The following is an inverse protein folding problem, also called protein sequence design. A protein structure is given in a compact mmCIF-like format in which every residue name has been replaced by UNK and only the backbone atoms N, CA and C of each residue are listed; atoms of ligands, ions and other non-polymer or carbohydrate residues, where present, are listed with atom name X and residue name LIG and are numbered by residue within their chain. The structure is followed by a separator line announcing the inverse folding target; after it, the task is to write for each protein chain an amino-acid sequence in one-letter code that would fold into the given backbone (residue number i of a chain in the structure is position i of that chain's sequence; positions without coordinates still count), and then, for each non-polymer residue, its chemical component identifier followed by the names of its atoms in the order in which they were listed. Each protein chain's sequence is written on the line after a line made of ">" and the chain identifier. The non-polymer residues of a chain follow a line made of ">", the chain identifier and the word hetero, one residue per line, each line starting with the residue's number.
data_IF_703728106689
#
_entry.id   IF_703728106689
#
_cell.length_a   1.000
_cell.length_b   1.000
_cell.length_c   1.000
_cell.angle_alpha   90.00
_cell.angle_beta   90.00
_cell.angle_gamma   90.00
#
_symmetry.space_group_name_H-M   'P 1'
#
loop_
_entity.id
_entity.type
_entity.pdbx_description
1 polymer ?
#
# COMPACT_ATOMS: atom_id res chain seq x y z
N UNK A 1 -22.18 33.82 51.19
CA UNK A 1 -22.33 32.30 50.58
C UNK A 1 -21.15 32.19 49.09
N UNK A 2 -19.96 31.49 49.76
CA UNK A 2 -19.08 31.02 49.17
C UNK A 2 -19.31 29.60 48.13
N UNK A 3 -19.46 29.61 47.22
CA UNK A 3 -19.24 28.74 45.46
C UNK A 3 -17.91 28.34 45.94
N UNK A 4 -18.00 26.62 47.37
CA UNK A 4 -16.94 25.46 46.87
C UNK A 4 -17.09 24.84 45.81
N UNK A 5 -16.74 25.31 44.69
CA UNK A 5 -16.66 24.18 43.25
C UNK A 5 -15.85 23.00 43.78
N UNK A 6 -16.29 22.07 43.43
CA UNK A 6 -16.31 20.76 43.75
C UNK A 6 -14.93 20.02 43.20
N UNK A 7 -13.87 19.74 43.78
CA UNK A 7 -12.87 19.16 43.51
C UNK A 7 -12.82 18.34 42.17
N UNK A 8 -13.81 17.77 42.40
CA UNK A 8 -14.33 16.22 41.09
C UNK A 8 -13.98 17.29 39.60
N UNK A 9 -14.75 18.55 39.61
CA UNK A 9 -15.30 19.30 38.49
C UNK A 9 -13.98 19.68 37.83
N UNK A 10 -13.00 20.19 38.86
CA UNK A 10 -11.27 20.74 38.26
C UNK A 10 -10.79 19.53 37.72
N UNK A 11 -11.11 18.36 37.86
CA UNK A 11 -10.12 17.78 37.71
C UNK A 11 -11.02 16.89 36.24
N UNK A 12 -11.92 16.77 36.53
CA UNK A 12 -13.03 16.53 34.57
C UNK A 12 -12.26 17.75 33.82
N UNK A 13 -12.45 19.08 34.49
CA UNK A 13 -11.85 19.85 33.43
C UNK A 13 -10.70 19.89 32.69
N UNK A 14 -9.26 19.30 34.03
CA UNK A 14 -8.05 19.37 33.75
C UNK A 14 -7.99 18.17 32.78
N UNK A 15 -8.67 17.51 32.92
CA UNK A 15 -8.43 15.93 32.19
C UNK A 15 -9.35 16.56 30.65
N UNK A 16 -10.00 17.05 30.48
CA UNK A 16 -10.86 17.25 29.36
C UNK A 16 -9.48 17.72 28.23
N UNK A 17 -8.79 19.25 28.81
CA UNK A 17 -7.86 20.14 28.75
C UNK A 17 -6.59 19.01 28.07
N UNK A 18 -6.32 18.41 28.94
CA UNK A 18 -4.89 17.85 28.93
C UNK A 18 -5.15 16.51 27.70
N UNK A 19 -6.05 15.49 27.38
CA UNK A 19 -7.21 15.22 25.89
C UNK A 19 -6.94 16.24 25.27
N UNK A 20 -7.61 17.32 25.09
CA UNK A 20 -7.40 18.28 23.93
C UNK A 20 -5.93 18.70 23.72
N UNK A 21 -5.19 18.74 24.63
CA UNK A 21 -4.08 19.25 24.16
C UNK A 21 -3.07 17.85 23.70
N UNK A 22 -3.30 16.98 24.26
CA UNK A 22 -2.53 15.64 23.14
C UNK A 22 -3.06 15.05 21.69
N UNK A 23 -4.48 15.43 22.04
CA UNK A 23 -5.07 15.72 20.54
C UNK A 23 -4.21 16.83 19.50
N UNK A 24 -3.78 18.23 19.78
CA UNK A 24 -3.44 19.04 18.90
C UNK A 24 -2.11 18.40 18.88
N UNK A 25 -1.01 18.35 19.70
CA UNK A 25 0.02 17.65 19.56
C UNK A 25 0.41 16.14 18.64
N UNK A 26 -0.55 15.46 18.81
CA UNK A 26 -1.01 13.98 17.50
C UNK A 26 -1.36 14.74 16.34
N UNK A 27 -2.03 15.66 15.99
CA UNK A 27 -2.21 16.68 15.01
C UNK A 27 -1.08 17.66 14.62
N UNK A 28 -0.36 18.17 15.12
CA UNK A 28 1.13 18.66 14.97
C UNK A 28 1.71 17.84 14.26
N UNK A 29 1.96 16.84 14.96
CA UNK A 29 2.95 15.68 14.66
C UNK A 29 2.63 15.10 13.56
N UNK A 30 1.17 14.51 13.24
CA UNK A 30 0.70 13.96 11.93
C UNK A 30 0.80 14.98 10.95
N UNK A 31 0.78 16.17 11.08
CA UNK A 31 0.75 17.44 9.74
C UNK A 31 2.65 17.76 9.81
N UNK A 32 3.38 17.47 10.71
CA UNK A 32 4.99 17.79 10.66
C UNK A 32 5.00 16.02 9.74
N UNK A 33 4.38 15.11 9.86
CA UNK A 33 5.41 14.14 9.12
C UNK A 33 4.68 14.41 7.82
N UNK A 34 3.45 14.81 7.45
CA UNK A 34 2.95 14.85 6.20
C UNK A 34 3.24 16.00 5.53
N UNK A 35 4.29 17.01 6.17
CA UNK A 35 5.26 17.99 5.57
C UNK A 35 6.32 17.54 5.06
N UNK A 36 7.01 16.55 6.16
CA UNK A 36 8.02 16.00 5.70
C UNK A 36 8.03 14.76 4.44
N UNK A 37 6.80 14.19 4.35
CA UNK A 37 6.62 13.31 3.18
C UNK A 37 5.90 13.87 1.84
N UNK A 38 5.74 15.56 2.08
CA UNK A 38 4.68 15.96 1.16
C UNK A 38 6.11 15.87 -0.14
N UNK A 39 7.40 16.54 0.23
CA UNK A 39 8.40 16.27 -0.71
C UNK A 39 8.47 15.38 -1.64
N UNK A 40 8.61 14.12 -0.59
CA UNK A 40 8.73 12.90 -0.97
C UNK A 40 7.38 11.91 -1.89
N UNK A 41 6.25 12.33 -1.53
CA UNK A 41 5.06 11.55 -2.52
C UNK A 41 5.30 13.16 -3.53
N UNK A 42 5.19 14.37 -3.45
CA UNK A 42 5.39 15.26 -4.71
C UNK A 42 6.22 14.53 -5.68
N UNK A 43 7.52 14.31 -5.05
CA UNK A 43 8.41 13.82 -6.10
C UNK A 43 8.21 11.97 -6.60
N UNK A 44 7.42 11.44 -6.13
CA UNK A 44 6.79 10.20 -6.45
C UNK A 44 6.02 9.98 -7.76
N UNK A 45 5.06 11.60 -7.46
CA UNK A 45 3.84 11.28 -7.79
C UNK A 45 4.43 12.04 -9.37
N UNK A 46 5.37 13.44 -9.28
CA UNK A 46 6.15 13.66 -10.15
C UNK A 46 6.63 12.63 -11.44
N UNK A 47 7.32 11.51 -10.77
CA UNK A 47 7.88 10.94 -11.89
C UNK A 47 6.83 10.07 -12.78
N UNK A 48 5.64 9.10 -12.26
CA UNK A 48 4.86 8.69 -13.38
C UNK A 48 4.34 9.88 -14.15
N UNK A 49 3.94 10.65 -13.72
CA UNK A 49 2.84 11.96 -14.10
C UNK A 49 3.91 12.46 -15.37
N UNK A 50 5.32 12.23 -15.41
CA UNK A 50 6.36 13.16 -16.26
C UNK A 50 6.60 11.73 -17.29
N UNK A 51 6.69 10.76 -17.45
CA UNK A 51 6.82 9.95 -18.04
C UNK A 51 5.23 9.05 -18.90
N UNK A 52 4.31 9.25 -17.84
CA UNK A 52 2.74 9.43 -18.60
C UNK A 52 2.54 10.62 -20.01
N UNK A 53 3.20 11.96 -19.17
CA UNK A 53 3.19 13.49 -20.19
C UNK A 53 4.22 13.17 -21.40
N UNK A 54 5.25 11.96 -21.34
CA UNK A 54 6.30 12.34 -22.34
C UNK A 54 5.39 11.01 -23.79
N UNK A 55 5.29 10.12 -22.92
CA UNK A 55 4.66 8.92 -23.92
C UNK A 55 3.27 9.75 -24.44
N UNK A 56 2.04 10.54 -24.32
CA UNK A 56 1.27 11.51 -24.51
C UNK A 56 2.25 11.86 -25.67
N UNK A 57 2.72 13.03 -25.76
CA UNK A 57 3.55 13.86 -26.75
C UNK A 57 3.59 12.93 -27.86
N UNK A 58 4.68 11.69 -27.72
CA UNK A 58 5.26 10.67 -28.49
C UNK A 58 3.64 10.08 -29.23
N UNK A 59 2.95 9.76 -28.82
CA UNK A 59 1.58 9.40 -29.15
C UNK A 59 0.69 10.54 -30.11
N UNK A 60 1.00 11.50 -29.81
CA UNK A 60 0.41 12.40 -30.56
C UNK A 60 1.07 12.57 -31.99
N UNK A 61 2.64 12.45 -31.94
CA UNK A 61 3.31 12.60 -33.18
C UNK A 61 3.14 11.20 -34.01
N UNK A 62 2.92 10.45 -33.39
CA UNK A 62 2.53 9.02 -34.23
C UNK A 62 1.33 8.96 -34.83
N UNK A 63 -0.17 9.45 -33.65
CA UNK A 63 -1.12 9.79 -34.73
C UNK A 63 -1.39 10.54 -35.83
N UNK A 64 -0.26 12.14 -35.82
CA UNK A 64 -0.04 12.60 -36.74
C UNK A 64 0.55 12.10 -37.99
N UNK A 65 1.51 11.16 -37.75
CA UNK A 65 1.96 10.72 -39.33
C UNK A 65 0.75 9.41 -39.34
N UNK A 66 -0.03 8.56 -38.64
CA UNK A 66 -1.14 7.83 -39.02
C UNK A 66 -2.22 8.46 -40.17
N UNK A 67 -2.44 9.58 -39.13
CA UNK A 67 -3.07 10.65 -40.32
C UNK A 67 -2.91 11.02 -41.68
N UNK A 68 -1.37 11.45 -41.75
CA UNK A 68 -0.69 11.82 -42.96
C UNK A 68 -1.20 10.02 -43.79
N UNK A 69 -0.67 9.01 -43.04
CA UNK A 69 -1.34 7.80 -44.15
C UNK A 69 -2.06 8.17 -44.67
N UNK A 70 -3.45 8.30 -43.51
CA UNK A 70 -4.79 7.84 -44.46
C UNK A 70 -5.06 8.97 -45.13
N UNK A 71 -4.88 10.01 -45.05
CA UNK A 71 -4.39 11.08 -45.99
C UNK A 71 -4.41 10.94 -47.24
N UNK A 72 -3.42 10.36 -47.24
CA UNK A 72 -2.91 10.20 -48.75
C UNK A 72 -3.03 8.42 -49.44
N UNK A 73 -4.14 8.18 -48.84
CA UNK A 73 -4.86 7.23 -49.48
C UNK A 73 -5.77 7.54 -50.35
N UNK A 74 -6.38 8.92 -50.15
CA UNK A 74 -6.97 9.15 -51.28
C UNK A 74 -6.45 9.96 -52.20
N UNK A 75 -5.38 10.31 -52.13
CA UNK A 75 -4.56 11.03 -53.47
C UNK A 75 -3.38 9.77 -53.84
N UNK A 76 -3.11 8.28 -53.68
CA UNK A 76 -2.30 7.58 -53.79
C UNK A 76 -2.69 7.22 -55.45
N UNK A 77 -1.63 7.16 -56.54
CA UNK A 77 -1.50 6.53 -57.62
C UNK A 77 -1.50 5.04 -57.68
N UNK A 78 -0.99 4.60 -56.83
CA UNK A 78 -0.24 3.21 -56.99
C UNK A 78 -0.10 2.72 -55.46
N UNK A 79 -0.03 1.29 -55.26
CA UNK A 79 0.26 1.08 -54.31
C UNK A 79 1.22 1.02 -53.23
N UNK A 80 2.40 1.15 -54.68
CA UNK A 80 3.87 1.67 -54.04
C UNK A 80 3.98 2.56 -53.46
N UNK A 81 3.13 4.27 -53.64
CA UNK A 81 2.87 5.12 -52.88
C UNK A 81 2.66 5.55 -51.63
N UNK A 82 1.39 4.33 -51.10
CA UNK A 82 1.59 3.70 -49.85
C UNK A 82 2.53 3.14 -49.67
N UNK A 83 2.99 2.19 -50.12
CA UNK A 83 4.51 1.52 -49.04
C UNK A 83 5.60 2.47 -48.96
N UNK A 84 5.66 3.17 -49.67
CA UNK A 84 6.93 4.08 -49.18
C UNK A 84 6.12 5.97 -47.98
N UNK A 85 5.20 6.06 -47.93
CA UNK A 85 4.92 6.59 -47.06
C UNK A 85 4.87 5.77 -46.05
N UNK A 86 4.06 4.03 -45.71
CA UNK A 86 4.44 3.28 -44.97
C UNK A 86 6.00 3.05 -44.19
N UNK A 87 7.15 3.32 -45.31
CA UNK A 87 8.23 2.93 -44.89
C UNK A 87 8.74 4.74 -44.29
N UNK A 88 8.59 5.74 -44.82
CA UNK A 88 8.88 7.56 -44.14
C UNK A 88 8.34 7.28 -42.94
N UNK A 89 7.51 6.82 -42.33
CA UNK A 89 6.71 6.87 -41.11
C UNK A 89 6.93 5.92 -39.95
N UNK A 90 8.24 4.71 -40.63
CA UNK A 90 8.46 3.69 -39.93
C UNK A 90 7.42 2.87 -39.04
N UNK A 91 6.00 2.23 -39.67
CA UNK A 91 5.17 1.76 -39.20
C UNK A 91 4.89 1.11 -38.31
N UNK A 92 5.73 -0.10 -38.59
CA UNK A 92 6.06 -1.23 -38.35
C UNK A 92 6.95 -1.09 -36.70
N UNK A 93 7.31 -0.19 -36.57
CA UNK A 93 8.21 0.39 -35.08
C UNK A 93 6.80 1.32 -34.29
N UNK A 94 6.82 1.92 -35.42
CA UNK A 94 5.45 2.34 -34.59
C UNK A 94 3.88 1.96 -34.18
N UNK A 95 3.36 0.96 -34.70
CA UNK A 95 2.72 -0.07 -34.27
C UNK A 95 2.69 -0.70 -33.04
N UNK A 96 4.45 -1.12 -32.62
CA UNK A 96 4.56 -1.74 -31.92
C UNK A 96 4.83 -1.18 -30.30
N UNK A 97 5.63 0.20 -30.70
CA UNK A 97 5.58 1.55 -29.82
C UNK A 97 4.89 1.63 -28.87
N UNK A 98 3.66 1.86 -30.29
CA UNK A 98 2.29 2.07 -29.48
C UNK A 98 1.65 1.75 -28.02
N UNK A 99 1.80 0.19 -28.47
CA UNK A 99 1.04 -0.94 -27.48
C UNK A 99 2.23 -0.40 -25.99
N UNK A 100 3.36 -0.42 -26.00
CA UNK A 100 4.23 -0.53 -25.19
C UNK A 100 3.83 1.37 -24.06
N UNK A 101 4.28 2.27 -25.12
CA UNK A 101 3.11 3.51 -24.78
C UNK A 101 1.91 3.83 -23.96
N UNK A 102 0.81 3.10 -24.41
CA UNK A 102 -0.07 2.89 -23.85
C UNK A 102 -0.24 2.16 -22.31
N UNK A 103 0.69 0.74 -22.20
CA UNK A 103 0.33 -0.03 -21.46
C UNK A 103 1.61 0.77 -20.13
N UNK A 104 2.82 1.16 -20.56
CA UNK A 104 3.14 2.01 -19.33
C UNK A 104 2.82 3.11 -19.07
N UNK A 105 1.72 4.34 -19.77
CA UNK A 105 0.91 5.09 -19.43
C UNK A 105 0.04 4.76 -18.60
N UNK A 106 -0.42 3.60 -18.97
CA UNK A 106 -1.51 3.22 -17.77
C UNK A 106 -1.24 2.27 -16.35
N UNK A 107 0.08 1.87 -16.44
CA UNK A 107 0.80 1.69 -15.08
C UNK A 107 1.16 2.79 -14.42
N UNK A 108 1.56 3.70 -15.19
CA UNK A 108 1.81 5.04 -14.63
C UNK A 108 0.73 5.87 -13.54
N UNK A 109 -0.24 6.13 -14.45
CA UNK A 109 -1.75 6.60 -13.54
C UNK A 109 -1.87 5.15 -12.65
N UNK A 110 -2.60 4.20 -12.48
CA UNK A 110 -2.31 3.17 -11.51
C UNK A 110 -1.55 3.07 -10.21
N UNK A 111 -0.18 3.62 -11.02
CA UNK A 111 0.81 4.11 -9.68
C UNK A 111 0.56 5.34 -9.32
N UNK A 112 0.26 6.26 -9.50
CA UNK A 112 -0.54 7.47 -9.07
C UNK A 112 -1.86 7.61 -8.01
N UNK A 113 -2.52 6.34 -8.49
CA UNK A 113 -3.68 6.03 -7.70
C UNK A 113 -3.17 5.48 -6.33
N UNK A 114 -2.27 4.40 -6.26
CA UNK A 114 -2.27 3.55 -5.64
C UNK A 114 -1.33 4.93 -4.57
N UNK A 115 -0.58 5.61 -4.86
CA UNK A 115 0.29 6.52 -4.16
C UNK A 115 -0.85 7.88 -3.28
N UNK A 116 -1.83 8.23 -3.90
CA UNK A 116 -3.08 8.87 -3.77
C UNK A 116 -3.62 8.26 -2.48
N UNK A 117 -4.29 6.93 -3.12
CA UNK A 117 -5.02 6.27 -2.20
C UNK A 117 -4.04 5.57 -0.43
N UNK A 118 -2.40 5.67 -0.79
CA UNK A 118 -1.95 5.20 0.42
C UNK A 118 -2.08 6.92 1.20
N UNK A 119 -1.77 7.53 0.50
CA UNK A 119 -1.71 9.21 1.61
C UNK A 119 -2.96 9.46 1.85
N UNK A 120 -4.21 9.24 0.88
CA UNK A 120 -5.71 8.94 1.75
C UNK A 120 -5.53 8.50 3.14
N UNK A 121 -5.30 7.01 2.95
CA UNK A 121 -5.30 6.22 4.39
C UNK A 121 -4.50 6.82 5.12
N UNK A 122 -3.04 7.33 5.04
CA UNK A 122 -2.23 8.17 5.83
C UNK A 122 -2.96 9.33 6.68
N UNK A 123 -3.58 9.75 5.94
CA UNK A 123 -4.62 11.16 5.91
C UNK A 123 -5.88 10.86 6.76
N UNK A 124 -6.83 10.06 6.26
CA UNK A 124 -7.98 9.76 6.84
C UNK A 124 -7.90 8.66 7.81
N UNK A 125 -7.39 8.78 9.33
CA UNK A 125 -8.44 8.09 10.22
C UNK A 125 -9.69 8.94 10.41
N UNK A 126 -10.64 7.85 9.19
CA UNK A 126 -11.65 7.98 9.96
C UNK A 126 -12.17 7.37 11.26
N UNK A 127 -12.60 8.12 12.03
CA UNK A 127 -12.67 7.80 13.18
C UNK A 127 -13.90 6.42 13.42
N UNK A 128 -12.93 5.14 12.30
CA UNK A 128 -13.86 4.09 12.91
C UNK A 128 -13.79 3.63 14.42
N UNK A 129 -14.82 3.26 14.86
CA UNK A 129 -14.60 3.01 16.11
C UNK A 129 -14.09 1.36 16.11
N UNK A 130 -13.36 1.44 17.62
CA UNK A 130 -12.83 -0.25 17.99
C UNK A 130 -14.18 -1.10 18.05
N UNK A 131 -14.17 -2.10 17.81
CA UNK A 131 -15.34 -2.99 17.52
C UNK A 131 -14.85 -4.33 17.91
N UNK A 132 -15.40 -5.23 18.16
CA UNK A 132 -15.03 -6.73 18.31
C UNK A 132 -15.31 -7.19 16.88
N UNK A 133 -13.88 -8.06 16.56
CA UNK A 133 -14.13 -8.60 15.45
C UNK A 133 -13.83 -9.73 15.07
N UNK A 134 -14.15 -10.89 14.02
CA UNK A 134 -13.43 -11.73 14.01
C UNK A 134 -12.61 -11.78 12.49
N UNK A 135 -11.02 -11.71 13.24
CA UNK A 135 -9.83 -11.92 12.74
C UNK A 135 -9.78 -12.70 11.10
N UNK A 136 -10.29 -14.43 11.25
CA UNK A 136 -10.64 -15.09 10.56
C UNK A 136 -11.41 -15.07 9.54
N UNK A 137 -12.37 -14.18 9.37
CA UNK A 137 -13.51 -13.60 8.11
C UNK A 137 -12.82 -12.55 7.88
N UNK A 138 -12.08 -12.07 8.72
CA UNK A 138 -11.33 -10.34 7.88
C UNK A 138 -10.22 -11.06 7.08
N UNK A 139 -9.32 -12.09 7.40
CA UNK A 139 -8.51 -12.45 6.75
C UNK A 139 -8.83 -13.26 5.39
N UNK A 140 -9.91 -13.83 5.33
CA UNK A 140 -10.61 -14.13 3.87
C UNK A 140 -11.16 -13.55 2.85
N UNK A 141 -11.40 -12.39 4.13
CA UNK A 141 -12.16 -11.70 2.74
C UNK A 141 -10.98 -10.87 1.84
N UNK A 142 -9.91 -10.54 2.72
CA UNK A 142 -8.73 -9.87 2.54
C UNK A 142 -7.92 -11.23 1.37
N UNK A 143 -7.86 -12.29 1.58
CA UNK A 143 -7.42 -13.54 0.80
C UNK A 143 -8.67 -13.45 -0.97
N UNK A 144 -9.68 -13.12 -0.37
CA UNK A 144 -10.18 -13.13 -1.77
C UNK A 144 -10.18 -12.02 -2.62
N UNK A 145 -9.71 -10.94 -2.08
CA UNK A 145 -9.25 -9.46 -3.02
C UNK A 145 -8.13 -10.11 -3.58
N UNK A 146 -6.91 -10.28 -3.24
CA UNK A 146 -5.75 -10.38 -3.35
C UNK A 146 -5.85 -11.78 -3.92
N UNK A 147 -6.12 -12.76 -4.31
CA UNK A 147 -6.17 -14.02 -4.88
C UNK A 147 -5.99 -13.67 -6.48
N UNK A 148 -6.34 -13.06 -6.96
CA UNK A 148 -5.05 -12.52 -8.58
C UNK A 148 -3.75 -12.51 -8.49
N UNK A 149 -3.48 -12.03 -7.61
CA UNK A 149 -2.01 -11.63 -7.13
C UNK A 149 -1.45 -12.97 -6.49
N UNK A 150 -2.23 -14.06 -5.90
CA UNK A 150 -1.92 -14.98 -5.03
C UNK A 150 -1.29 -15.95 -6.20
N UNK A 151 -2.71 -16.48 -6.54
CA UNK A 151 -2.76 -17.94 -7.25
C UNK A 151 -1.92 -18.45 -8.26
N UNK A 152 -0.85 -17.67 -9.83
CA UNK A 152 0.37 -17.24 -10.00
C UNK A 152 1.15 -17.85 -9.29
N UNK A 153 1.50 -17.07 -8.06
CA UNK A 153 2.81 -16.79 -7.23
C UNK A 153 3.17 -17.84 -6.51
N UNK A 154 1.87 -18.65 -5.36
CA UNK A 154 1.89 -19.08 -3.81
C UNK A 154 0.51 -19.87 -3.78
N UNK A 155 0.90 -21.39 -3.20
CA UNK A 155 0.24 -21.99 -2.51
C UNK A 155 -0.50 -21.05 -0.94
N UNK A 156 -1.84 -20.99 -1.02
CA UNK A 156 -1.92 -20.74 0.50
C UNK A 156 -2.45 -21.39 1.04
N UNK A 157 -1.77 -21.53 2.44
CA UNK A 157 -1.67 -22.35 3.43
C UNK A 157 -1.85 -21.52 4.97
N UNK A 158 -3.62 -22.20 5.28
CA UNK A 158 -4.45 -21.83 6.53
C UNK A 158 -3.53 -22.63 7.56
N UNK A 159 -3.07 -21.87 8.70
CA UNK A 159 -2.96 -22.33 10.29
C UNK A 159 -3.87 -21.98 11.22
N UNK A 160 -5.37 -21.93 10.99
CA UNK A 160 -5.87 -20.87 12.13
C UNK A 160 -5.77 -21.37 13.20
N UNK A 161 -5.44 -20.91 14.00
CA UNK A 161 -5.42 -21.68 15.68
C UNK A 161 -6.84 -20.86 16.32
N UNK A 162 -7.43 -20.99 17.74
CA UNK A 162 -8.47 -20.52 18.16
C UNK A 162 -8.09 -18.94 18.80
N UNK A 163 -9.26 -18.21 18.22
CA UNK A 163 -8.94 -16.86 18.46
C UNK A 163 -10.34 -16.75 19.38
N UNK A 164 -10.42 -15.50 20.13
CA UNK A 164 -11.73 -14.83 20.12
C UNK A 164 -11.73 -13.56 19.31
N UNK A 165 -13.23 -13.18 19.30
CA UNK A 165 -13.23 -11.84 18.53
C UNK A 165 -12.41 -10.97 19.23
N UNK A 166 -11.46 -10.17 18.35
CA UNK A 166 -10.69 -8.65 18.68
C UNK A 166 -10.89 -7.42 18.59
N UNK A 167 -10.86 -6.49 19.19
CA UNK A 167 -11.30 -5.67 19.69
C UNK A 167 -10.64 -4.68 18.61
N UNK A 168 -10.85 -4.14 17.18
CA UNK A 168 -9.87 -3.44 16.68
C UNK A 168 -10.85 -2.64 15.43
N UNK A 169 -10.16 -1.91 14.66
CA UNK A 169 -10.69 -1.32 13.10
C UNK A 169 -10.72 -2.22 12.31
N UNK A 170 -11.15 -3.41 12.18
CA UNK A 170 -10.96 -4.45 11.13
C UNK A 170 -10.67 -4.11 9.83
N UNK A 171 -11.36 -3.20 8.67
CA UNK A 171 -10.62 -2.34 7.66
C UNK A 171 -8.93 -2.37 8.28
N UNK A 172 -8.63 -1.72 9.01
CA UNK A 172 -7.34 -0.72 9.05
C UNK A 172 -6.72 -2.16 9.11
N UNK A 173 -7.30 -3.87 9.64
CA UNK A 173 -6.40 -4.62 9.84
C UNK A 173 -6.32 -5.47 9.17
N UNK A 174 -7.51 -5.46 8.00
CA UNK A 174 -7.44 -6.23 6.84
C UNK A 174 -6.27 -5.45 5.64
N UNK A 175 -5.98 -4.28 5.83
CA UNK A 175 -5.01 -3.32 5.25
C UNK A 175 -3.77 -4.22 5.25
N UNK A 176 -3.19 -3.96 6.68
CA UNK A 176 -2.44 -4.51 6.93
C UNK A 176 -2.24 -6.07 6.32
N UNK A 177 -2.96 -7.11 6.54
CA UNK A 177 -3.11 -8.44 6.06
C UNK A 177 -2.97 -8.65 4.54
N UNK A 178 -3.77 -7.29 3.61
CA UNK A 178 -3.30 -7.11 2.18
C UNK A 178 -1.73 -6.88 1.73
N UNK A 179 -1.15 -5.88 2.59
CA UNK A 179 0.23 -5.21 2.44
C UNK A 179 1.39 -6.23 2.51
N UNK A 180 0.90 -7.30 3.68
CA UNK A 180 1.67 -8.63 3.80
C UNK A 180 1.84 -9.72 3.01
N UNK A 181 0.57 -9.92 2.76
CA UNK A 181 0.01 -10.81 1.14
C UNK A 181 0.62 -10.37 -0.20
N UNK A 182 0.47 -9.25 -0.55
CA UNK A 182 0.80 -8.65 -1.45
C UNK A 182 2.54 -8.86 -1.53
N UNK A 183 3.41 -8.15 -0.50
CA UNK A 183 4.24 -8.15 -0.27
C UNK A 183 5.01 -9.38 -0.50
N UNK A 184 4.54 -10.51 0.03
CA UNK A 184 4.99 -12.06 0.31
C UNK A 184 5.50 -12.56 -1.03
N UNK A 185 3.81 -12.38 -1.99
CA UNK A 185 3.67 -12.58 -3.04
C UNK A 185 4.75 -11.80 -4.31
N UNK A 186 5.08 -11.05 -4.42
CA UNK A 186 6.01 -10.14 -4.96
C UNK A 186 7.61 -11.08 -4.21
N UNK A 187 7.86 -10.83 -3.15
CA UNK A 187 9.07 -11.97 -3.05
C UNK A 187 9.59 -13.01 -3.43
N UNK A 188 8.33 -14.08 -3.88
CA UNK A 188 8.71 -15.19 -4.50
C UNK A 188 8.64 -15.13 -5.97
N UNK A 189 10.06 -15.34 -6.26
CA UNK A 189 10.16 -15.43 -7.56
C UNK A 189 9.26 -16.24 -9.40
N UNK A 190 9.27 -17.43 -8.45
CA UNK A 190 8.34 -18.33 -9.29
C UNK A 190 7.43 -18.91 -8.44
N UNK A 191 6.83 -20.12 -7.93
CA UNK A 191 6.30 -20.20 -7.53
C UNK A 191 6.36 -20.86 -5.86
N UNK A 192 5.84 -20.43 -5.06
CA UNK A 192 6.22 -20.61 -3.40
C UNK A 192 4.78 -21.34 -2.60
N UNK A 193 5.04 -21.13 -1.37
CA UNK A 193 4.33 -20.88 -0.42
C UNK A 193 3.81 -19.99 0.37
N UNK A 194 2.78 -19.57 0.76
CA UNK A 194 2.54 -18.41 1.84
C UNK A 194 1.83 -19.29 2.87
N UNK A 195 2.12 -19.10 4.09
CA UNK A 195 1.33 -19.37 5.68
C UNK A 195 0.67 -18.33 5.92
N UNK A 196 -0.23 -18.71 6.80
CA UNK A 196 -0.97 -17.66 7.68
C UNK A 196 -0.89 -18.66 8.73
N UNK A 197 -0.65 -17.83 9.78
CA UNK A 197 -0.97 -18.63 10.87
C UNK A 197 -1.54 -17.77 12.19
N UNK A 198 -2.61 -17.84 13.09
CA UNK A 198 -3.42 -17.56 14.25
C UNK A 198 -2.87 -18.52 15.16
N UNK A 199 -3.00 -17.75 16.42
CA UNK A 199 -3.09 -18.41 17.40
C UNK A 199 -2.94 -16.83 18.81
N UNK A 200 -3.94 -17.46 19.93
CA UNK A 200 -3.71 -16.86 20.81
C UNK A 200 -2.67 -16.87 21.86
N UNK A 201 -2.32 -15.86 22.70
CA UNK A 201 -1.19 -16.21 23.65
C UNK A 201 -1.82 -14.74 24.65
N UNK A 202 -2.05 -15.33 25.56
CA UNK A 202 -2.87 -14.90 27.02
C UNK A 202 -3.42 -13.49 26.69
N UNK A 203 -3.36 -12.44 26.60
CA UNK A 203 -4.41 -11.60 26.24
C UNK A 203 -4.40 -10.56 24.34
N UNK A 204 -3.33 -11.52 24.25
CA UNK A 204 -3.29 -11.31 22.78
C UNK A 204 -3.60 -12.42 21.68
N UNK A 205 -3.83 -11.04 20.42
CA UNK A 205 -3.81 -12.33 19.07
C UNK A 205 -2.68 -12.26 18.41
N UNK A 206 -2.15 -13.23 17.85
CA UNK A 206 -0.94 -13.19 17.10
C UNK A 206 -1.40 -13.62 15.69
N UNK A 207 -0.85 -13.01 14.70
CA UNK A 207 -1.23 -13.34 13.11
C UNK A 207 0.29 -12.91 12.59
N UNK A 208 0.47 -14.34 11.65
CA UNK A 208 1.98 -14.53 11.47
C UNK A 208 1.39 -14.74 9.65
N UNK A 209 2.30 -13.86 8.71
CA UNK A 209 2.58 -13.96 7.41
C UNK A 209 3.68 -14.65 7.19
N UNK A 210 3.74 -15.87 6.92
CA UNK A 210 4.96 -16.83 5.94
C UNK A 210 5.32 -16.33 4.48
N UNK A 211 5.94 -16.46 3.98
CA UNK A 211 6.48 -16.22 2.46
C UNK A 211 7.56 -17.42 2.58
N UNK A 212 8.12 -18.27 1.70
CA UNK A 212 9.01 -19.00 0.99
C UNK A 212 10.08 -17.87 0.02
N UNK A 213 9.65 -16.50 -0.07
CA UNK A 213 10.89 -15.43 -1.13
C UNK A 213 12.10 -15.77 -0.92
N UNK A 214 12.66 -14.85 -1.49
CA UNK A 214 14.36 -14.24 -1.47
C UNK A 214 14.46 -14.11 -0.39
N UNK A 215 13.59 -13.58 0.54
CA UNK A 215 14.01 -12.70 1.89
C UNK A 215 14.27 -11.21 2.33
N UNK A 216 14.73 -10.36 3.25
CA UNK A 216 15.02 -9.59 3.16
C UNK A 216 16.55 -9.41 3.79
N UNK A 217 17.29 -8.72 3.55
CA UNK A 217 18.81 -8.45 4.13
C UNK A 217 18.90 -8.12 5.34
N UNK A 218 20.32 -8.32 5.84
CA UNK A 218 20.44 -7.79 7.07
C UNK A 218 20.01 -5.80 7.58
N UNK A 219 20.71 -5.62 6.25
CA UNK A 219 21.06 -4.04 5.91
C UNK A 219 19.86 -3.64 5.88
N UNK A 220 18.67 -4.41 5.21
CA UNK A 220 17.49 -3.59 4.99
C UNK A 220 16.33 -3.84 5.83
N UNK A 221 16.45 -4.61 6.84
CA UNK A 221 15.52 -5.31 7.86
C UNK A 221 15.21 -3.54 8.88
N UNK A 222 15.96 -2.99 8.96
CA UNK A 222 15.52 -1.82 9.89
C UNK A 222 14.69 -0.69 8.83
N UNK A 223 15.05 -0.79 7.69
CA UNK A 223 14.56 0.52 7.12
C UNK A 223 13.43 -0.08 6.33
N UNK A 224 12.48 -1.17 6.56
CA UNK A 224 11.51 -1.63 5.55
C UNK A 224 10.09 -0.95 6.36
N UNK A 225 10.47 -0.53 7.49
CA UNK A 225 9.43 0.26 7.90
C UNK A 225 9.13 1.66 7.91
N UNK A 226 10.68 2.73 7.25
CA UNK A 226 11.03 3.71 6.74
C UNK A 226 10.16 4.24 5.61
N UNK A 227 9.09 5.22 5.35
CA UNK A 227 8.05 5.82 4.69
C UNK A 227 9.31 5.48 3.17
N UNK A 228 8.41 5.43 2.02
CA UNK A 228 9.22 5.11 0.26
C UNK A 228 10.22 4.44 0.69
N UNK A 229 10.35 3.53 1.48
CA UNK A 229 11.81 2.63 1.28
C UNK A 229 11.28 1.64 0.27
N UNK A 230 11.95 0.94 -0.34
CA UNK A 230 11.84 -0.06 -1.17
C UNK A 230 12.94 -1.00 -1.64
N UNK A 231 13.00 -2.10 -1.91
CA UNK A 231 14.24 -2.50 -2.63
C UNK A 231 13.61 -3.06 -4.33
N UNK A 232 12.25 -2.72 -4.47
CA UNK A 232 12.02 -3.05 -5.83
C UNK A 232 12.38 -2.27 -7.02
N UNK A 233 12.45 -2.45 -8.03
CA UNK A 233 12.38 -1.26 -9.31
C UNK A 233 11.82 -0.02 -9.48
N UNK A 234 12.53 0.92 -9.66
CA UNK A 234 11.52 2.22 -9.99
C UNK A 234 9.72 1.85 -10.72
N UNK A 235 9.02 2.20 -10.17
CA UNK A 235 7.78 1.72 -10.81
C UNK A 235 7.18 0.66 -10.19
N UNK A 236 8.08 0.15 -9.43
CA UNK A 236 6.91 -1.52 -9.46
C UNK A 236 6.95 -1.30 -7.25
N UNK A 237 7.26 -0.33 -6.58
CA UNK A 237 6.88 -0.29 -5.31
C UNK A 237 6.79 0.95 -4.66
N UNK A 238 6.05 1.70 -3.63
CA UNK A 238 5.67 3.45 -3.18
C UNK A 238 6.52 2.86 -1.77
N UNK A 239 7.13 2.06 -1.98
CA UNK A 239 8.01 1.81 0.28
C UNK A 239 6.91 2.39 0.90
N UNK A 240 5.25 2.26 0.71
CA UNK A 240 4.43 3.27 1.68
C UNK A 240 3.47 1.80 2.68
N UNK A 241 3.66 0.38 2.23
CA UNK A 241 2.71 -0.10 2.48
C UNK A 241 2.76 -0.61 3.55
N UNK A 242 4.08 -0.93 3.69
CA UNK A 242 4.76 -1.38 5.29
C UNK A 242 4.92 -0.70 6.28
N UNK A 243 5.42 0.76 6.13
CA UNK A 243 5.02 1.95 7.22
C UNK A 243 3.53 2.26 7.37
N UNK A 244 2.85 2.26 6.35
CA UNK A 244 1.48 2.51 7.12
C UNK A 244 1.17 1.22 7.42
N UNK A 245 1.32 -0.19 7.57
CA UNK A 245 1.09 -1.57 8.17
C UNK A 245 1.80 -1.04 9.52
N UNK A 246 2.80 -0.95 9.52
CA UNK A 246 3.41 -0.15 11.20
C UNK A 246 2.48 0.63 11.89
N UNK A 247 2.19 1.91 11.47
CA UNK A 247 1.36 3.00 12.08
C UNK A 247 0.22 2.62 12.60
N UNK A 248 -1.00 1.53 11.42
CA UNK A 248 -2.11 0.80 11.91
C UNK A 248 -1.70 0.18 13.18
N UNK A 249 -0.72 -0.92 13.36
CA UNK A 249 -0.56 -1.96 14.46
C UNK A 249 -0.12 -0.76 15.72
N UNK A 250 0.60 0.26 15.18
CA UNK A 250 0.94 1.18 16.77
C UNK A 250 -0.49 1.79 16.95
N UNK A 251 -1.27 2.06 16.31
CA UNK A 251 -3.12 2.49 16.63
C UNK A 251 -3.71 1.33 17.37
N UNK A 252 -3.30 0.30 17.29
CA UNK A 252 -4.04 -0.94 17.57
C UNK A 252 -3.59 -1.38 18.79
N UNK A 253 -2.50 -0.52 19.73
CA UNK A 253 -1.62 -0.91 20.50
C UNK A 253 -0.85 -1.89 20.38
N UNK A 254 -0.43 -2.64 19.06
CA UNK A 254 -0.20 -3.85 18.95
C UNK A 254 1.45 -4.35 18.94
N UNK A 255 1.86 -5.08 18.42
CA UNK A 255 3.13 -5.03 17.32
C UNK A 255 3.32 -5.89 16.12
N UNK A 256 4.86 -5.10 15.48
CA UNK A 256 4.91 -5.44 13.56
C UNK A 256 6.00 -5.61 14.16
N UNK A 257 6.46 -7.15 13.74
CA UNK A 257 7.76 -8.02 14.18
C UNK A 257 7.91 -8.54 12.96
N UNK A 258 9.24 -8.74 12.34
CA UNK A 258 9.91 -9.20 10.95
C UNK A 258 11.64 -10.12 11.07
N UNK A 259 11.06 -11.54 11.07
CA UNK A 259 12.01 -12.36 11.07
C UNK A 259 12.33 -13.08 9.51
N UNK A 260 13.47 -12.95 8.99
CA UNK A 260 13.83 -12.98 7.91
C UNK A 260 14.90 -13.42 7.66
N UNK A 261 15.55 -14.66 6.60
CA UNK A 261 16.54 -15.04 6.29
C UNK A 261 16.47 -14.68 4.80
N UNK A 262 17.54 -13.84 4.40
CA UNK A 262 18.09 -14.30 2.70
C UNK A 262 18.11 -15.24 1.88
N UNK A 263 16.93 -16.03 0.61
CA UNK A 263 17.12 -16.74 0.15
C UNK A 263 15.97 -18.00 0.96
N UNK A 264 15.60 -17.59 1.93
CA UNK A 264 14.63 -18.90 2.49
C UNK A 264 13.29 -18.44 3.02
N UNK A 265 13.04 -16.45 3.05
CA UNK A 265 11.88 -16.13 3.25
C UNK A 265 11.55 -15.53 4.09
N UNK A 266 10.52 -15.08 4.46
CA UNK A 266 9.84 -13.84 5.34
C UNK A 266 8.63 -14.13 6.10
N UNK A 267 9.07 -14.23 7.54
CA UNK A 267 7.62 -14.58 8.38
C UNK A 267 7.19 -12.84 8.67
N UNK A 268 6.54 -12.15 8.86
CA UNK A 268 5.97 -11.39 9.46
C UNK A 268 4.94 -11.10 10.69
N UNK A 269 5.12 -10.89 11.94
CA UNK A 269 4.44 -11.41 12.88
C UNK A 269 3.70 -9.68 13.73
N UNK A 270 2.35 -9.88 13.92
CA UNK A 270 1.17 -9.03 14.02
C UNK A 270 1.28 -9.46 15.76
N UNK A 271 1.20 -8.46 16.49
CA UNK A 271 0.62 -9.33 17.87
C UNK A 271 -0.46 -7.59 18.35
N UNK A 272 -1.26 -8.20 18.08
CA UNK A 272 -2.90 -7.37 18.71
C UNK A 272 -3.19 -7.50 20.21
N UNK A 273 -3.54 -6.22 21.11
CA UNK A 273 -4.18 -6.60 22.68
C UNK A 273 -5.82 -7.40 22.13
N UNK A 274 -6.52 -7.93 22.37
CA UNK A 274 -7.38 -8.83 21.86
C UNK A 274 -8.41 -7.87 22.97
N UNK A 275 -8.67 -7.28 23.88
CA UNK A 275 -9.37 -6.09 23.89
C UNK A 275 -8.59 -5.13 24.34
N UNK A 276 -8.84 -3.79 23.57
CA UNK A 276 -7.88 -2.12 24.30
C UNK A 276 -8.08 -2.05 24.85
N UNK A 277 -6.48 -1.46 25.70
CA UNK A 277 -6.90 -1.15 26.95
C UNK A 277 -7.26 0.49 27.10
N UNK A 278 -8.08 0.51 28.26
CA UNK A 278 -8.60 1.58 28.64
C UNK A 278 -7.64 2.55 28.76
N UNK A 279 -7.67 3.79 28.17
CA UNK A 279 -6.73 4.56 28.25
C UNK A 279 -6.77 5.21 29.66
N UNK A 280 -8.04 5.38 30.49
CA UNK A 280 -8.09 5.91 31.74
C UNK A 280 -7.70 4.89 32.98
N UNK A 281 -6.83 3.98 32.55
CA UNK A 281 -6.24 2.54 33.64
C UNK A 281 -5.25 2.87 33.65
N UNK A 282 -4.16 3.58 33.61
CA UNK A 282 -2.82 4.57 33.94
C UNK A 282 -2.52 5.05 35.66
#
# INVERSE_FOLDING_TARGET
>A
MSNASTPQSDQELLNARLEQANQQLLQSEKLAAIGQLAAGVAHEINNPVGYVYSNLQTLDTYLNDLFRLTEAVDSARSLDDLRVIKQNIDYDYLRDDLRDLLAESREGIERVKTIIAAMKDFSHIEEEEFKPADIHRGIETTLNVVNNELKYKAEVVREFGELPEVECIISQINQVVMNLLVNAAHAIESFGQITIRTRQQGDTAIIEVQDTGKGISPEHRHRIFEPFFTTKPVGKGTGLGLSLSFNIIEKHQGSLDVDSTPGEGTCFRLTLPITQPDPNNE
#
